data_IF_926689503216
#
_entry.id   IF_926689503216
#
_cell.length_a   1.000
_cell.length_b   1.000
_cell.length_c   1.000
_cell.angle_alpha   90.00
_cell.angle_beta   90.00
_cell.angle_gamma   90.00
#
_symmetry.space_group_name_H-M   'P 1'
#
loop_
_entity.id
_entity.type
_entity.pdbx_description
1 polymer ?
#
# COMPACT_ATOMS: atom_id res chain seq x y z
N UNK A 1 -21.06 15.18 -18.84
CA UNK A 1 -19.66 13.96 -18.57
C UNK A 1 -20.14 13.13 -17.72
N UNK A 2 -19.98 12.13 -18.03
CA UNK A 2 -21.08 10.82 -17.81
C UNK A 2 -19.57 10.52 -16.50
N UNK A 3 -20.02 10.47 -15.36
CA UNK A 3 -19.57 9.47 -14.44
C UNK A 3 -19.22 8.55 -14.52
N UNK A 4 -18.44 7.90 -15.46
CA UNK A 4 -18.14 6.56 -15.46
C UNK A 4 -17.65 6.04 -13.84
N UNK A 5 -18.37 4.84 -13.84
CA UNK A 5 -18.29 4.31 -12.25
C UNK A 5 -16.88 3.57 -12.54
N UNK A 6 -15.93 4.17 -11.60
CA UNK A 6 -14.17 3.79 -11.64
C UNK A 6 -14.53 3.10 -10.43
N UNK A 7 -15.11 1.85 -10.66
CA UNK A 7 -15.58 0.82 -9.69
C UNK A 7 -14.09 -0.02 -9.65
N UNK A 8 -13.37 0.01 -8.95
CA UNK A 8 -12.22 -0.92 -8.53
C UNK A 8 -12.53 -2.43 -8.80
N UNK A 9 -12.23 -2.91 -9.48
CA UNK A 9 -12.72 -4.42 -9.69
C UNK A 9 -11.65 -4.96 -9.14
N UNK A 10 -11.64 -6.03 -8.06
CA UNK A 10 -10.77 -6.70 -7.42
C UNK A 10 -11.58 -8.00 -7.66
N UNK A 11 -11.02 -9.19 -8.29
CA UNK A 11 -11.91 -11.00 -8.46
C UNK A 11 -11.70 -11.52 -7.00
N UNK A 12 -12.29 -12.51 -6.66
CA UNK A 12 -12.57 -13.15 -5.32
C UNK A 12 -11.12 -13.54 -5.15
N UNK A 13 -10.55 -13.62 -4.61
CA UNK A 13 -9.24 -14.62 -4.44
C UNK A 13 -9.40 -16.12 -4.18
N UNK A 14 -10.71 -16.53 -3.69
CA UNK A 14 -10.65 -18.16 -3.37
C UNK A 14 -10.97 -18.30 -4.99
N UNK A 15 -11.84 -17.96 -5.55
CA UNK A 15 -11.73 -18.33 -7.19
C UNK A 15 -10.65 -18.31 -7.90
N UNK A 16 -9.80 -17.26 -7.80
CA UNK A 16 -8.09 -17.30 -8.43
C UNK A 16 -7.61 -18.48 -8.01
N UNK A 17 -7.64 -18.73 -6.52
CA UNK A 17 -6.84 -20.01 -5.84
C UNK A 17 -7.50 -21.04 -6.52
N UNK A 18 -8.89 -20.89 -6.44
CA UNK A 18 -9.25 -22.26 -7.28
C UNK A 18 -8.97 -22.59 -8.52
N UNK A 19 -9.26 -21.76 -9.23
CA UNK A 19 -8.45 -21.70 -10.74
C UNK A 19 -7.17 -22.21 -11.02
N UNK A 20 -6.37 -21.84 -10.26
CA UNK A 20 -4.62 -21.66 -10.43
C UNK A 20 -4.25 -23.08 -10.13
N UNK A 21 -5.26 -23.66 -8.69
CA UNK A 21 -5.03 -25.29 -8.38
C UNK A 21 -5.66 -26.40 -9.46
N UNK A 22 -6.89 -25.87 -9.89
CA UNK A 22 -6.76 -26.84 -10.88
C UNK A 22 -6.29 -26.57 -12.67
N UNK A 23 -5.65 -25.71 -12.60
CA UNK A 23 -4.54 -24.86 -13.84
C UNK A 23 -3.53 -25.63 -13.90
N UNK A 24 -3.26 -26.51 -15.45
CA UNK A 24 -2.02 -26.84 -16.09
C UNK A 24 -0.88 -25.84 -15.99
N UNK A 25 -1.43 -24.22 -15.48
CA UNK A 25 -0.43 -23.12 -15.90
C UNK A 25 -0.89 -22.49 -14.23
N UNK A 26 -0.93 -22.59 -13.09
CA UNK A 26 -1.07 -21.64 -12.06
C UNK A 26 -0.19 -20.20 -12.35
N UNK A 27 0.79 -20.64 -12.57
CA UNK A 27 1.76 -19.24 -12.89
C UNK A 27 0.80 -18.00 -13.55
N UNK A 28 0.21 -18.40 -14.82
CA UNK A 28 -0.44 -17.81 -15.61
C UNK A 28 -1.92 -16.74 -15.36
N UNK A 29 -2.38 -17.92 -14.46
CA UNK A 29 -3.44 -17.64 -13.91
C UNK A 29 -3.54 -16.49 -12.74
N UNK A 30 -2.46 -16.74 -11.85
CA UNK A 30 -2.11 -15.59 -10.79
C UNK A 30 -2.03 -14.69 -11.28
N UNK A 31 -0.77 -14.92 -12.38
CA UNK A 31 -0.27 -13.31 -13.02
C UNK A 31 -1.34 -12.26 -13.73
N UNK A 32 -2.07 -13.21 -14.25
CA UNK A 32 -3.41 -12.05 -14.99
C UNK A 32 -4.34 -11.78 -13.66
N UNK A 33 -4.62 -12.03 -12.36
CA UNK A 33 -5.26 -12.04 -11.33
C UNK A 33 -4.56 -11.06 -11.03
N UNK A 34 -3.13 -10.71 -10.95
CA UNK A 34 -2.57 -9.23 -10.40
C UNK A 34 -2.32 -8.36 -11.45
N UNK A 35 -2.59 -8.70 -12.50
CA UNK A 35 -2.06 -7.64 -13.58
C UNK A 35 -2.88 -6.49 -13.61
N UNK A 36 -4.34 -6.67 -13.43
CA UNK A 36 -4.97 -5.82 -14.01
C UNK A 36 -5.11 -4.81 -12.83
N UNK A 37 -5.24 -5.50 -11.15
CA UNK A 37 -4.74 -4.68 -10.17
C UNK A 37 -3.56 -3.30 -10.45
N UNK A 38 -2.40 -4.24 -10.69
CA UNK A 38 -1.36 -3.83 -10.93
C UNK A 38 -1.29 -2.49 -12.08
N UNK A 39 -1.81 -2.51 -13.47
CA UNK A 39 -2.16 -1.47 -14.07
C UNK A 39 -2.67 -0.02 -13.64
N UNK A 40 -4.29 -1.01 -12.56
CA UNK A 40 -4.87 0.23 -12.71
C UNK A 40 -3.96 0.83 -11.44
N UNK A 41 -3.15 0.78 -10.35
CA UNK A 41 -2.16 1.29 -9.04
C UNK A 41 -1.34 2.29 -10.38
N UNK A 42 -0.99 1.91 -11.35
CA UNK A 42 0.13 2.60 -12.49
C UNK A 42 -0.72 3.84 -12.69
N UNK A 43 -1.98 3.16 -13.72
CA UNK A 43 -3.06 4.54 -13.89
C UNK A 43 -2.98 5.81 -13.13
N UNK A 44 -3.79 5.10 -11.48
CA UNK A 44 -3.81 6.13 -10.44
C UNK A 44 -2.43 6.52 -9.80
N UNK A 45 -1.69 6.31 -10.04
CA UNK A 45 -0.18 6.99 -9.92
C UNK A 45 -0.10 7.80 -10.56
N UNK A 46 -0.05 7.80 -11.98
CA UNK A 46 0.15 8.99 -12.98
C UNK A 46 -0.87 10.08 -12.82
N UNK A 47 -2.28 10.03 -12.67
CA UNK A 47 -3.06 10.68 -12.56
C UNK A 47 -2.50 11.60 -11.07
N UNK A 48 -2.08 11.19 -10.18
CA UNK A 48 -1.54 11.22 -8.89
C UNK A 48 -0.46 12.56 -9.22
N UNK A 49 0.58 12.09 -9.83
CA UNK A 49 1.83 12.71 -10.36
C UNK A 49 1.36 14.00 -10.99
N UNK A 50 0.61 14.23 -12.00
CA UNK A 50 0.17 15.10 -12.63
C UNK A 50 -0.85 16.19 -11.67
N UNK A 51 -1.43 15.86 -10.80
CA UNK A 51 -1.92 16.55 -9.62
C UNK A 51 -0.81 17.37 -8.94
N UNK A 52 -0.42 16.87 -8.29
CA UNK A 52 0.59 17.20 -7.45
C UNK A 52 1.76 18.60 -7.96
N UNK A 53 2.09 18.35 -10.07
CA UNK A 53 2.39 18.84 -10.50
C UNK A 53 1.60 20.28 -10.87
N UNK A 54 0.27 20.36 -11.03
CA UNK A 54 -0.85 21.02 -11.00
C UNK A 54 -0.64 22.08 -9.41
N UNK A 55 -0.84 20.75 -8.30
CA UNK A 55 -0.53 21.71 -6.46
C UNK A 55 0.61 22.47 -6.49
N UNK A 56 1.81 22.47 -7.00
CA UNK A 56 3.19 23.03 -7.04
C UNK A 56 3.00 24.58 -7.90
N UNK A 57 2.30 24.28 -9.28
CA UNK A 57 1.90 25.82 -9.95
C UNK A 57 1.44 26.60 -9.18
N UNK A 58 0.12 25.96 -8.79
CA UNK A 58 -1.16 26.71 -8.24
C UNK A 58 -0.86 27.42 -6.63
N UNK A 59 0.11 26.54 -6.03
CA UNK A 59 0.61 27.22 -4.72
C UNK A 59 1.75 28.51 -5.00
N UNK A 60 2.30 28.12 -6.25
CA UNK A 60 2.97 29.16 -6.68
C UNK A 60 2.88 30.60 -6.83
N UNK A 61 1.43 30.09 -8.01
CA UNK A 61 0.69 31.44 -8.00
C UNK A 61 -0.15 31.98 -6.82
N UNK A 62 -0.71 31.37 -5.78
CA UNK A 62 -0.97 31.98 -4.88
C UNK A 62 0.00 32.74 -3.92
N UNK A 63 1.01 32.62 -4.09
CA UNK A 63 2.33 33.02 -3.82
C UNK A 63 2.58 34.26 -4.05
N UNK A 64 2.61 34.29 -5.23
CA UNK A 64 2.77 35.50 -6.30
C UNK A 64 1.41 36.52 -6.11
N UNK A 65 0.30 35.79 -5.91
CA UNK A 65 -1.45 36.94 -5.65
C UNK A 65 -1.16 37.44 -4.27
N UNK A 66 -0.61 36.86 -3.32
CA UNK A 66 -0.27 37.32 -2.25
C UNK A 66 0.51 38.48 -1.84
N UNK A 67 1.60 38.53 -2.50
CA UNK A 67 2.63 39.17 -2.34
C UNK A 67 2.40 40.58 -3.32
N UNK A 68 1.48 40.49 -4.27
CA UNK A 68 0.73 41.48 -5.31
C UNK A 68 -0.38 42.28 -4.09
N UNK A 69 -1.13 41.67 -3.86
CA UNK A 69 -2.00 42.16 -2.12
C UNK A 69 -1.50 42.82 -1.13
N UNK A 70 -0.23 42.20 -0.64
CA UNK A 70 0.67 42.95 0.25
C UNK A 70 1.20 44.19 -0.33
N UNK A 71 1.59 44.27 -1.74
CA UNK A 71 2.10 45.41 -2.10
C UNK A 71 1.07 46.21 -2.54
N UNK A 72 0.21 46.12 -2.76
CA UNK A 72 -1.25 46.82 -3.39
C UNK A 72 -1.96 47.44 -2.06
N UNK A 73 -1.71 47.23 -1.18
CA UNK A 73 -1.83 47.80 0.56
C UNK A 73 -0.66 48.29 1.33
N UNK A 74 0.15 47.89 0.78
CA UNK A 74 1.30 49.04 1.11
C UNK A 74 2.15 49.99 0.16
N UNK A 75 1.76 50.16 -0.96
CA UNK A 75 2.01 51.68 -2.18
C UNK A 75 1.84 52.59 -1.64
N UNK A 76 1.36 53.28 -0.43
CA UNK A 76 1.02 54.20 -0.02
C UNK A 76 1.68 55.05 1.17
N UNK A 77 2.76 54.43 1.40
CA UNK A 77 3.82 54.34 2.46
C UNK A 77 5.54 54.33 2.06
N UNK A 78 6.09 55.54 1.17
CA UNK A 78 7.14 55.48 1.20
C UNK A 78 7.46 56.92 2.00
N UNK A 79 7.16 57.08 3.19
CA UNK A 79 7.12 57.84 4.35
C UNK A 79 6.62 57.42 5.28
N UNK A 80 7.42 57.82 6.74
CA UNK A 80 7.35 57.25 8.36
C UNK A 80 6.88 56.60 8.67
N UNK A 81 8.26 55.68 9.77
CA UNK A 81 8.27 55.02 10.76
C UNK A 81 6.56 54.92 11.74
N UNK A 82 6.47 53.97 12.24
CA UNK A 82 5.47 53.58 13.13
C UNK A 82 4.09 54.16 12.65
N UNK A 83 3.08 53.27 12.23
CA UNK A 83 1.97 53.30 13.01
C UNK A 83 1.20 51.64 12.53
N UNK A 84 0.71 50.85 13.12
CA UNK A 84 -0.23 50.26 12.75
C UNK A 84 -1.83 50.46 12.26
N UNK A 85 -2.11 50.88 10.69
CA UNK A 85 -3.42 51.38 10.41
C UNK A 85 -3.16 50.94 9.47
N UNK A 86 -4.02 49.11 9.36
CA UNK A 86 -5.00 48.57 8.69
C UNK A 86 -5.44 49.24 7.47
N UNK A 87 -5.95 50.46 7.53
CA UNK A 87 -6.75 51.38 6.84
C UNK A 87 -6.55 52.59 6.51
N UNK A 88 -6.12 53.20 5.50
CA UNK A 88 -5.89 54.12 4.93
C UNK A 88 -5.63 54.51 3.11
N UNK A 89 -6.35 54.83 2.93
CA UNK A 89 -6.42 55.75 1.77
C UNK A 89 -5.72 54.47 0.17
N UNK A 90 -6.35 53.55 0.05
CA UNK A 90 -6.73 52.73 -0.96
C UNK A 90 -6.92 53.38 -2.41
N UNK A 91 -6.40 53.39 -3.07
CA UNK A 91 -6.69 54.39 -4.31
C UNK A 91 -7.89 52.96 -5.49
N UNK A 92 -8.76 53.33 -5.83
CA UNK A 92 -9.72 52.67 -6.50
C UNK A 92 -8.62 51.47 -7.71
N UNK A 93 -7.66 51.85 -7.91
CA UNK A 93 -6.21 51.22 -8.55
C UNK A 93 -6.29 49.95 -7.51
N UNK A 94 -5.81 49.85 -5.91
CA UNK A 94 -5.22 49.49 -5.06
C UNK A 94 -6.47 48.23 -4.91
N UNK A 95 -7.76 49.00 -4.52
CA UNK A 95 -8.45 48.28 -3.85
C UNK A 95 -8.93 46.99 -5.41
N UNK A 96 -9.00 47.37 -6.75
CA UNK A 96 -9.04 46.48 -7.91
C UNK A 96 -8.39 45.62 -7.98
N UNK A 97 -7.03 45.52 -7.42
CA UNK A 97 -5.71 44.56 -7.70
C UNK A 97 -5.78 43.61 -6.45
N UNK A 98 -6.30 44.84 -5.30
CA UNK A 98 -6.39 43.36 -4.14
C UNK A 98 -8.16 42.40 -4.46
N UNK A 99 -8.53 42.94 -5.15
CA UNK A 99 -10.06 42.08 -5.19
C UNK A 99 -9.68 40.59 -6.55
N UNK A 100 -8.97 41.23 -7.51
CA UNK A 100 -8.20 40.52 -8.57
C UNK A 100 -7.52 39.46 -7.83
N UNK A 101 -6.55 39.67 -7.21
CA UNK A 101 -5.66 38.89 -6.47
C UNK A 101 -6.31 37.72 -5.41
N UNK A 102 -7.39 38.71 -4.74
CA UNK A 102 -7.89 37.48 -3.73
C UNK A 102 -8.75 36.61 -4.59
N UNK A 103 -9.30 37.14 -5.41
CA UNK A 103 -10.24 35.81 -6.50
C UNK A 103 -9.56 34.74 -7.63
N UNK A 104 -7.90 35.41 -7.56
CA UNK A 104 -7.04 34.12 -7.97
C UNK A 104 -6.85 32.97 -6.55
N UNK A 105 -6.63 33.40 -5.52
CA UNK A 105 -6.18 33.03 -4.24
C UNK A 105 -7.52 31.64 -4.15
N UNK A 106 -8.84 32.61 -4.00
CA UNK A 106 -9.99 31.66 -4.01
C UNK A 106 -10.05 31.07 -5.14
N UNK A 107 -9.68 30.71 -6.19
CA UNK A 107 -9.67 29.57 -6.89
C UNK A 107 -8.37 28.72 -6.71
N UNK A 108 -7.71 29.11 -6.45
CA UNK A 108 -6.72 28.04 -5.52
C UNK A 108 -6.71 27.37 -4.75
N UNK A 109 -7.55 28.03 -3.93
CA UNK A 109 -7.82 27.22 -2.74
C UNK A 109 -9.31 25.99 -2.83
N UNK A 110 -10.00 26.56 -3.85
CA UNK A 110 -10.94 25.48 -5.16
C UNK A 110 -9.82 24.37 -5.68
N UNK A 111 -9.09 24.34 -6.63
CA UNK A 111 -8.12 23.51 -7.22
C UNK A 111 -7.34 22.97 -6.15
N UNK A 112 -7.01 23.54 -5.01
CA UNK A 112 -6.49 22.39 -4.16
C UNK A 112 -7.13 21.44 -3.07
N UNK A 113 -8.41 22.20 -3.04
CA UNK A 113 -9.38 21.75 -2.03
C UNK A 113 -10.45 19.95 -3.48
N UNK A 114 -10.25 20.27 -4.66
CA UNK A 114 -10.80 19.71 -5.69
C UNK A 114 -9.70 17.91 -5.83
N UNK A 115 -8.07 18.72 -5.79
CA UNK A 115 -6.74 17.96 -5.77
C UNK A 115 -7.15 17.17 -4.66
N UNK A 116 -7.55 17.34 -3.34
CA UNK A 116 -7.70 16.69 -1.85
C UNK A 116 -8.40 15.65 -2.26
N UNK A 117 -9.89 15.64 -2.39
CA UNK A 117 -10.68 14.31 -3.10
C UNK A 117 -10.49 13.48 -4.02
N UNK A 118 -9.03 13.83 -5.17
CA UNK A 118 -8.97 12.57 -5.80
C UNK A 118 -8.19 12.60 -5.13
N UNK A 119 -7.02 12.78 -4.35
CA UNK A 119 -5.58 12.21 -3.81
C UNK A 119 -6.70 10.91 -2.35
N UNK A 120 -7.34 11.46 -1.91
CA UNK A 120 -8.43 10.48 -1.20
C UNK A 120 -9.12 9.27 -1.16
N UNK A 121 -9.48 9.60 -2.67
CA UNK A 121 -9.89 8.31 -4.09
C UNK A 121 -8.44 7.25 -4.09
N UNK A 122 -7.52 7.83 -4.67
CA UNK A 122 -6.35 7.64 -5.02
C UNK A 122 -6.05 6.42 -3.90
N UNK A 123 -5.54 7.10 -2.13
CA UNK A 123 -5.62 6.67 -1.02
C UNK A 123 -6.47 5.09 -0.66
N UNK A 124 -7.53 5.49 -1.44
CA UNK A 124 -8.60 4.26 -0.82
C UNK A 124 -8.11 3.30 -1.61
N UNK A 125 -7.99 3.26 -3.52
CA UNK A 125 -7.63 2.32 -4.55
C UNK A 125 -6.52 1.79 -4.09
N UNK A 126 -5.46 2.38 -3.89
CA UNK A 126 -3.79 1.52 -3.54
C UNK A 126 -3.99 1.03 -2.22
N UNK A 127 -4.97 1.30 -1.05
CA UNK A 127 -5.19 0.40 0.12
C UNK A 127 -5.66 -0.71 -0.32
N UNK A 128 -6.55 -0.63 -0.78
CA UNK A 128 -7.87 -1.80 -1.21
C UNK A 128 -6.72 -2.82 -2.24
N UNK A 129 -5.84 -2.44 -3.15
CA UNK A 129 -5.36 -3.13 -4.30
C UNK A 129 -4.07 -3.74 -3.07
N UNK A 130 -3.57 -3.03 -2.39
CA UNK A 130 -2.57 -3.32 -1.80
C UNK A 130 -2.89 -4.32 -0.68
N UNK A 131 -3.98 -4.58 -0.10
CA UNK A 131 -4.71 -5.64 0.76
C UNK A 131 -5.53 -6.82 0.06
N UNK A 132 -5.48 -6.87 -1.23
CA UNK A 132 -5.90 -7.63 -2.05
C UNK A 132 -4.74 -8.42 -2.62
N UNK A 133 -3.56 -7.82 -3.25
CA UNK A 133 -2.49 -8.31 -3.44
C UNK A 133 -1.41 -8.82 -2.39
N UNK A 134 -1.56 -8.39 -0.92
CA UNK A 134 -1.26 -9.38 0.60
C UNK A 134 -1.99 -10.00 0.69
N UNK A 135 -3.30 -10.59 0.76
CA UNK A 135 -4.68 -11.52 0.45
C UNK A 135 -4.65 -12.88 0.02
N UNK A 136 -4.14 -11.98 -1.50
CA UNK A 136 -3.98 -13.77 -2.37
C UNK A 136 -2.36 -13.61 -2.00
N UNK A 137 -1.41 -13.06 -2.12
CA UNK A 137 -0.18 -13.98 -1.30
C UNK A 137 0.10 -14.59 -0.18
N UNK A 138 -1.08 -14.14 0.24
CA UNK A 138 -0.91 -15.48 1.86
C UNK A 138 -2.22 -16.52 2.00
N UNK A 139 -2.55 -16.84 0.60
CA UNK A 139 -3.51 -17.22 0.28
C UNK A 139 -3.09 -19.18 0.45
N UNK A 140 -2.08 -19.51 -0.45
CA UNK A 140 -1.20 -20.27 -0.24
C UNK A 140 0.15 -20.03 0.00
N UNK A 141 1.39 -21.03 -0.24
CA UNK A 141 2.86 -20.92 -0.55
C UNK A 141 3.20 -20.78 -1.97
N UNK A 142 2.40 -21.25 -3.49
CA UNK A 142 2.57 -21.21 -4.46
C UNK A 142 2.29 -20.01 -5.06
N UNK A 143 1.03 -19.22 -4.68
CA UNK A 143 0.31 -18.22 -4.66
C UNK A 143 1.39 -17.36 -4.01
N UNK A 144 1.63 -17.19 -2.92
CA UNK A 144 2.78 -16.58 -2.36
C UNK A 144 3.99 -16.55 -3.18
N UNK A 145 4.62 -17.34 -3.75
CA UNK A 145 6.08 -17.20 -3.92
C UNK A 145 5.26 -16.36 -5.85
N UNK A 146 4.57 -16.99 -6.12
CA UNK A 146 4.00 -16.74 -7.47
C UNK A 146 4.01 -14.83 -7.63
N UNK A 147 3.15 -14.77 -6.82
CA UNK A 147 2.77 -12.81 -6.44
C UNK A 147 4.13 -12.13 -6.09
N UNK A 148 5.00 -12.87 -5.15
CA UNK A 148 6.46 -12.21 -4.84
C UNK A 148 6.79 -11.51 -5.46
N UNK A 149 7.64 -12.75 -7.19
CA UNK A 149 7.83 -12.67 -8.15
C UNK A 149 7.27 -11.36 -9.02
N UNK A 150 6.34 -11.79 -9.27
CA UNK A 150 5.81 -11.42 -10.37
C UNK A 150 5.75 -9.62 -9.87
N UNK A 151 5.79 -9.50 -8.24
CA UNK A 151 5.72 -7.45 -7.56
C UNK A 151 6.94 -7.02 -7.59
N UNK A 152 8.10 -8.03 -7.20
CA UNK A 152 9.67 -7.41 -7.58
C UNK A 152 10.17 -7.24 -9.14
N UNK A 153 9.65 -8.37 -10.10
CA UNK A 153 9.83 -7.94 -11.42
C UNK A 153 9.15 -6.28 -11.81
N UNK A 154 7.55 -5.96 -11.78
CA UNK A 154 7.00 -5.03 -11.98
C UNK A 154 7.92 -4.03 -11.45
N UNK A 155 7.95 -4.04 -10.00
CA UNK A 155 8.46 -2.85 -9.38
C UNK A 155 9.88 -2.21 -9.67
N UNK A 156 10.61 -3.25 -10.45
CA UNK A 156 12.52 -3.20 -10.76
C UNK A 156 12.03 -2.68 -12.27
N UNK A 157 10.87 -2.85 -13.23
CA UNK A 157 10.94 -2.64 -14.33
C UNK A 157 10.24 -1.24 -14.65
N UNK A 158 9.33 -0.99 -13.60
CA UNK A 158 8.84 0.31 -13.35
C UNK A 158 10.03 1.66 -13.07
N UNK A 159 9.24 2.53 -14.09
CA UNK A 159 9.68 3.83 -13.62
C UNK A 159 9.13 4.97 -12.50
N UNK A 160 10.30 5.60 -12.33
CA UNK A 160 9.37 7.01 -11.46
C UNK A 160 8.22 7.42 -12.01
N UNK A 161 8.25 8.03 -13.26
CA UNK A 161 7.09 8.32 -13.90
C UNK A 161 6.17 7.55 -14.18
N UNK A 162 6.11 6.27 -14.12
CA UNK A 162 4.76 5.32 -13.82
C UNK A 162 3.90 4.87 -12.29
N UNK A 163 4.83 4.62 -11.37
CA UNK A 163 4.71 4.70 -10.31
C UNK A 163 5.42 6.00 -9.21
N UNK A 164 4.09 6.12 -8.74
CA UNK A 164 4.56 7.49 -7.64
C UNK A 164 5.39 6.41 -6.21
N UNK A 165 6.22 7.49 -5.40
CA UNK A 165 7.08 6.88 -4.45
C UNK A 165 5.75 6.34 -3.08
N UNK A 166 4.58 6.59 -3.51
CA UNK A 166 3.55 5.85 -2.27
C UNK A 166 3.24 4.60 -2.90
N UNK A 167 3.22 4.45 -4.01
CA UNK A 167 2.32 3.80 -4.82
C UNK A 167 3.75 2.30 -4.89
N UNK A 168 5.10 2.62 -4.98
CA UNK A 168 6.14 2.09 -4.77
C UNK A 168 6.23 1.65 -3.31
N UNK A 169 6.20 2.67 -2.48
CA UNK A 169 6.39 1.88 -0.99
C UNK A 169 5.72 1.05 -0.55
N UNK A 170 4.36 1.30 -0.63
CA UNK A 170 2.87 0.13 -0.48
C UNK A 170 3.17 -1.14 -0.94
N UNK A 171 3.39 -0.82 -2.39
CA UNK A 171 3.76 -2.25 -2.97
C UNK A 171 5.03 -3.22 -2.30
N UNK A 172 6.12 -2.49 -2.10
CA UNK A 172 7.42 -3.04 -1.51
C UNK A 172 7.23 -3.17 0.07
N UNK A 173 6.26 -2.63 0.67
CA UNK A 173 5.96 -3.00 2.19
C UNK A 173 5.15 -4.66 1.86
N UNK A 174 3.92 -4.84 0.74
CA UNK A 174 3.59 -5.90 0.12
C UNK A 174 4.46 -7.23 0.01
N UNK A 175 5.44 -6.76 -0.81
CA UNK A 175 6.98 -7.94 -0.86
C UNK A 175 7.12 -7.90 0.29
N UNK A 176 7.99 -7.12 1.02
CA UNK A 176 8.75 -7.60 2.89
C UNK A 176 7.64 -8.11 3.50
N UNK A 177 6.53 -8.18 3.66
CA UNK A 177 5.30 -8.88 4.61
C UNK A 177 5.32 -10.08 3.89
N UNK A 178 5.35 -10.51 2.86
CA UNK A 178 4.78 -11.64 1.61
C UNK A 178 6.05 -12.72 1.81
N UNK A 179 7.40 -11.75 2.02
CA UNK A 179 9.09 -13.09 2.69
C UNK A 179 8.57 -13.10 3.45
N UNK A 180 8.09 -12.58 4.79
CA UNK A 180 8.24 -12.66 6.32
C UNK A 180 7.40 -13.75 6.34
N UNK A 181 6.65 -13.86 5.69
CA UNK A 181 5.32 -14.82 5.92
C UNK A 181 5.81 -16.56 5.66
N UNK A 182 6.44 -16.31 4.13
CA UNK A 182 7.01 -17.55 3.80
C UNK A 182 7.98 -18.07 4.63
N UNK A 183 8.96 -17.18 5.01
CA UNK A 183 9.91 -17.19 6.59
C UNK A 183 9.36 -18.38 7.87
N UNK A 184 8.19 -17.73 8.26
CA UNK A 184 7.62 -18.38 8.91
C UNK A 184 7.15 -19.97 8.94
N UNK A 185 6.44 -19.68 7.59
CA UNK A 185 5.85 -21.02 7.47
C UNK A 185 7.15 -22.18 6.80
N UNK A 186 7.97 -21.91 6.38
CA UNK A 186 9.12 -22.56 6.30
C UNK A 186 9.69 -23.13 8.13
N UNK A 187 9.86 -22.08 8.83
CA UNK A 187 10.08 -22.43 10.36
C UNK A 187 9.09 -23.19 10.76
N UNK A 188 7.63 -23.16 10.73
CA UNK A 188 6.59 -24.46 10.96
C UNK A 188 7.03 -25.12 10.14
N UNK A 189 6.97 -25.73 9.74
CA UNK A 189 7.39 -26.74 8.61
C UNK A 189 8.70 -27.93 9.19
N UNK A 190 9.64 -27.19 9.75
CA UNK A 190 11.00 -27.39 10.43
C UNK A 190 10.40 -28.09 11.28
N UNK A 191 9.43 -27.21 12.17
CA UNK A 191 9.15 -27.50 13.36
C UNK A 191 8.38 -28.74 13.35
N UNK A 192 7.36 -28.78 12.91
CA UNK A 192 6.71 -30.32 12.41
C UNK A 192 7.31 -31.48 12.47
N UNK A 193 8.42 -31.47 11.54
CA UNK A 193 8.98 -32.44 11.07
C UNK A 193 9.77 -32.47 12.20
N UNK A 194 10.21 -32.21 13.30
CA UNK A 194 10.97 -32.36 14.10
C UNK A 194 9.99 -32.94 15.29
N UNK A 195 8.73 -32.24 15.44
CA UNK A 195 7.91 -32.88 16.48
C UNK A 195 7.60 -34.19 15.85
N UNK A 196 7.70 -34.41 15.14
CA UNK A 196 7.22 -35.75 14.49
C UNK A 196 8.22 -36.91 14.68
N UNK A 197 9.37 -36.54 14.56
CA UNK A 197 10.42 -36.89 14.87
C UNK A 197 10.58 -37.46 16.00
N UNK A 198 10.51 -36.33 16.91
CA UNK A 198 10.81 -36.93 18.56
C UNK A 198 9.08 -37.76 18.90
N UNK A 199 7.74 -37.36 18.57
CA UNK A 199 6.97 -38.57 18.69
C UNK A 199 7.32 -39.59 18.55
N UNK A 200 7.88 -40.12 17.17
CA UNK A 200 8.22 -41.36 16.88
C UNK A 200 9.41 -41.98 17.84
N UNK A 201 10.42 -41.44 17.94
CA UNK A 201 11.46 -41.71 19.31
C UNK A 201 11.00 -41.94 20.93
N UNK A 202 9.81 -41.25 20.81
CA UNK A 202 8.83 -41.57 22.01
C UNK A 202 8.36 -42.59 22.08
N UNK A 203 7.28 -42.91 20.83
CA UNK A 203 6.63 -43.99 20.95
C UNK A 203 7.52 -45.31 20.94
N UNK A 204 8.95 -44.92 20.26
CA UNK A 204 9.64 -46.25 20.24
C UNK A 204 10.19 -46.96 21.86
N UNK A 205 10.70 -45.53 22.71
CA UNK A 205 11.13 -46.00 23.63
C UNK A 205 9.67 -46.41 24.59
N UNK A 206 9.05 -46.39 24.73
CA UNK A 206 7.62 -46.59 25.08
C UNK A 206 7.31 -48.11 25.01
N UNK A 207 7.63 -48.35 23.67
CA UNK A 207 7.53 -50.00 23.02
C UNK A 207 8.64 -50.45 24.09
N UNK A 208 9.71 -50.10 23.93
CA UNK A 208 11.24 -50.99 24.49
C UNK A 208 10.47 -51.07 26.06
N UNK A 209 10.06 -50.23 27.13
CA UNK A 209 10.33 -49.88 28.26
C UNK A 209 8.80 -50.46 28.38
N UNK A 210 7.81 -50.84 27.67
CA UNK A 210 6.57 -52.11 28.30
C UNK A 210 7.26 -53.31 27.67
N UNK A 211 8.27 -53.73 26.68
CA UNK A 211 8.36 -55.17 26.71
C UNK A 211 9.60 -55.32 28.01
N UNK A 212 10.39 -54.66 28.08
CA UNK A 212 10.56 -54.29 29.70
C UNK A 212 10.20 -55.29 31.04
N UNK A 213 9.07 -54.06 31.15
CA UNK A 213 8.55 -54.44 32.44
C UNK A 213 7.37 -55.85 31.89
N UNK A 214 7.20 -55.75 30.51
CA UNK A 214 6.89 -57.44 30.88
C UNK A 214 7.69 -58.80 31.23
N UNK A 215 9.04 -58.33 30.81
CA UNK A 215 9.72 -59.69 30.82
C UNK A 215 9.87 -59.67 32.50
N UNK A 216 10.19 -58.32 32.91
CA UNK A 216 10.28 -58.39 34.44
C UNK A 216 9.07 -58.64 35.32
N UNK A 217 7.79 -58.61 34.81
CA UNK A 217 6.94 -59.27 34.88
C UNK A 217 6.69 -61.02 35.40
N UNK A 218 7.38 -61.36 34.11
CA UNK A 218 7.16 -62.87 34.02
C UNK A 218 8.67 -63.26 35.19
N UNK A 219 9.71 -62.77 35.24
CA UNK A 219 10.51 -63.12 35.70
C UNK A 219 9.85 -63.65 37.29
N UNK A 220 9.58 -62.12 37.66
CA UNK A 220 8.50 -62.05 39.08
C UNK A 220 8.18 -63.16 39.65
N UNK A 221 6.96 -63.59 38.97
CA UNK A 221 6.25 -64.40 38.65
C UNK A 221 6.78 -65.71 38.73
N UNK A 222 7.73 -66.43 37.70
CA UNK A 222 8.75 -67.73 38.24
C UNK A 222 9.04 -67.54 39.55
N UNK A 223 9.62 -66.41 40.03
CA UNK A 223 10.19 -66.39 41.30
C UNK A 223 9.61 -66.73 42.42
N UNK A 224 7.89 -66.63 42.45
CA UNK A 224 7.10 -66.91 43.49
C UNK A 224 6.54 -67.96 43.10
N UNK A 225 7.07 -69.42 42.33
CA UNK A 225 6.52 -70.76 42.42
C UNK A 225 7.80 -71.23 42.96
#
# INVERSE_FOLDING_TARGET
MEKENNTLYLENINKIVERAFNSKEPEVEIEKAIEKPFETLINESKLLLNIKSKIESTLKNAGNAKEEIMDAGTNDYKTSVFNISFFKSSTEESIKKMQESTYYLSNVVIDISNNQIIFWDYLKKISEITKFLFNLGISNIAANNIVVHYLEKKLSDATKEELDDLAREEVENVVKRLKKQQELESRYEDFKKNIKKEMKENQDLIFELTNEIKMLKEEIKALKK
#
